data_IF_497498097407
#
_entry.id   IF_497498097407
#
_cell.length_a   1.000
_cell.length_b   1.000
_cell.length_c   1.000
_cell.angle_alpha   90.00
_cell.angle_beta   90.00
_cell.angle_gamma   90.00
#
_symmetry.space_group_name_H-M   'P 1'
#
loop_
_entity.id
_entity.type
_entity.pdbx_description
1 polymer ?
#
# COMPACT_ATOMS: atom_id res chain seq x y z
N UNK A 1 17.55 11.30 1.27
CA UNK A 1 17.27 10.51 0.08
C UNK A 1 18.81 10.30 -0.58
N UNK A 2 20.05 10.62 -0.16
CA UNK A 2 21.20 10.27 -0.96
C UNK A 2 21.90 8.58 -0.44
N UNK A 3 20.81 8.13 0.64
CA UNK A 3 21.18 6.41 0.41
C UNK A 3 20.78 5.18 -0.41
N UNK A 4 19.59 5.95 -0.63
CA UNK A 4 18.45 4.92 -1.33
C UNK A 4 19.05 4.64 -3.13
N UNK A 5 19.23 3.40 -2.77
CA UNK A 5 19.71 2.65 -4.78
C UNK A 5 18.50 2.44 -5.41
N UNK A 6 18.32 2.94 -6.56
CA UNK A 6 17.35 2.62 -7.49
C UNK A 6 17.28 1.34 -7.90
N UNK A 7 18.69 0.67 -8.51
CA UNK A 7 18.19 -0.37 -8.45
C UNK A 7 17.86 -1.29 -7.67
N UNK A 8 18.33 -1.21 -5.84
CA UNK A 8 17.71 -2.18 -4.99
C UNK A 8 15.83 -1.82 -4.48
N UNK A 9 15.29 -0.60 -5.26
CA UNK A 9 14.15 -0.17 -4.88
C UNK A 9 13.62 -1.09 -6.09
N UNK A 10 13.97 -0.96 -7.41
CA UNK A 10 13.69 -1.85 -8.84
C UNK A 10 13.32 -3.63 -8.18
N UNK A 11 14.10 -3.81 -7.49
CA UNK A 11 14.42 -4.83 -6.97
C UNK A 11 13.14 -5.50 -6.12
N UNK A 12 13.05 -4.52 -5.54
CA UNK A 12 11.20 -4.62 -4.25
C UNK A 12 10.76 -4.23 -5.08
N UNK A 13 10.23 -3.20 -6.12
CA UNK A 13 9.21 -3.47 -6.41
C UNK A 13 8.77 -4.92 -7.80
N UNK A 14 9.73 -5.68 -8.17
CA UNK A 14 9.25 -6.86 -8.96
C UNK A 14 9.32 -8.16 -7.66
N UNK A 15 9.89 -7.97 -6.74
CA UNK A 15 10.25 -9.02 -5.53
C UNK A 15 8.26 -8.71 -4.67
N UNK A 16 8.36 -7.73 -4.70
CA UNK A 16 6.98 -7.70 -3.84
C UNK A 16 5.59 -8.10 -4.76
N UNK A 17 6.09 -7.61 -6.24
CA UNK A 17 4.93 -8.11 -7.47
C UNK A 17 4.86 -9.43 -7.29
N UNK A 18 6.15 -10.66 -7.68
CA UNK A 18 6.00 -11.55 -7.48
C UNK A 18 5.98 -12.39 -6.31
N UNK A 19 5.58 -11.88 -5.06
CA UNK A 19 5.47 -12.27 -3.80
C UNK A 19 3.88 -12.31 -3.70
N UNK A 20 3.47 -11.34 -4.35
CA UNK A 20 1.73 -10.83 -4.74
C UNK A 20 0.80 -11.59 -5.02
N UNK A 21 1.88 -12.12 -6.43
CA UNK A 21 1.25 -12.95 -7.66
C UNK A 21 1.37 -14.63 -6.96
N UNK A 22 2.52 -14.99 -6.38
CA UNK A 22 2.72 -16.27 -5.60
C UNK A 22 1.85 -16.25 -4.07
N UNK A 23 1.42 -15.46 -3.33
CA UNK A 23 0.57 -15.21 -2.30
C UNK A 23 -0.92 -15.52 -2.92
N UNK A 24 -1.42 -14.88 -4.43
CA UNK A 24 -2.71 -14.99 -4.99
C UNK A 24 -2.87 -16.58 -5.93
N UNK A 25 -1.68 -17.59 -5.99
CA UNK A 25 -1.81 -18.55 -6.40
C UNK A 25 -2.24 -19.75 -5.13
N UNK A 26 -1.16 -19.33 -4.18
CA UNK A 26 -1.56 -20.38 -2.84
C UNK A 26 -2.92 -19.75 -2.61
N UNK A 27 -3.63 -18.72 -2.17
CA UNK A 27 -4.85 -18.47 -1.93
C UNK A 27 -6.12 -18.91 -3.05
N UNK A 28 -5.65 -18.97 -4.07
CA UNK A 28 -5.97 -19.71 -5.32
C UNK A 28 -6.46 -21.28 -5.05
N UNK A 29 -5.57 -21.96 -5.03
CA UNK A 29 -4.92 -23.70 -4.79
C UNK A 29 -5.63 -23.96 -3.58
N UNK A 30 -5.31 -23.22 -2.07
CA UNK A 30 -5.51 -23.66 -0.60
C UNK A 30 -6.95 -23.14 0.31
N UNK A 31 -7.16 -22.19 -0.82
CA UNK A 31 -8.28 -21.08 0.06
C UNK A 31 -9.47 -21.74 0.17
N UNK A 32 -10.06 -22.38 -0.42
CA UNK A 32 -11.20 -23.52 -0.27
C UNK A 32 -11.14 -24.29 1.21
N UNK A 33 -9.97 -24.97 0.84
CA UNK A 33 -9.71 -25.87 1.99
C UNK A 33 -9.26 -25.40 2.95
N UNK A 34 -8.96 -24.09 3.40
CA UNK A 34 -8.72 -23.50 5.06
C UNK A 34 -9.86 -22.72 5.36
N UNK A 35 -10.98 -22.30 4.33
CA UNK A 35 -12.36 -22.02 4.40
C UNK A 35 -13.23 -22.88 5.36
N UNK A 36 -13.09 -23.91 4.94
CA UNK A 36 -13.59 -25.47 5.35
C UNK A 36 -12.93 -25.36 6.30
N UNK A 37 -11.82 -26.08 6.91
CA UNK A 37 -10.89 -26.08 8.17
C UNK A 37 -12.03 -24.95 9.31
N UNK A 38 -11.68 -23.73 8.95
CA UNK A 38 -12.18 -22.70 10.01
C UNK A 38 -11.12 -22.44 10.77
N UNK A 39 -11.63 -21.62 11.54
CA UNK A 39 -10.41 -20.69 12.83
C UNK A 39 -9.49 -19.78 12.78
N UNK A 40 -8.49 -19.55 12.80
CA UNK A 40 -7.53 -18.92 12.70
C UNK A 40 -6.89 -18.92 10.97
N UNK A 41 -6.66 -20.34 10.99
CA UNK A 41 -6.41 -20.62 9.41
C UNK A 41 -7.05 -20.12 8.30
N UNK A 42 -8.33 -20.47 8.06
CA UNK A 42 -9.28 -19.30 7.58
C UNK A 42 -9.34 -17.62 7.93
N UNK A 43 -9.00 -17.35 8.61
CA UNK A 43 -9.17 -15.42 8.67
C UNK A 43 -7.60 -15.53 8.26
N UNK A 44 -6.50 -16.31 8.26
CA UNK A 44 -5.34 -15.72 7.42
C UNK A 44 -5.06 -16.37 6.23
N UNK A 45 -6.00 -17.20 5.64
CA UNK A 45 -6.44 -17.63 3.87
C UNK A 45 -7.28 -15.84 3.39
N UNK A 46 -8.33 -15.40 4.30
CA UNK A 46 -9.20 -14.30 3.94
C UNK A 46 -8.37 -13.13 3.94
N UNK A 47 -6.77 -12.82 4.46
CA UNK A 47 -6.28 -11.84 4.28
C UNK A 47 -5.45 -12.28 3.72
N UNK A 48 -4.74 -12.72 3.27
CA UNK A 48 -3.62 -13.39 1.97
C UNK A 48 -4.38 -13.35 0.73
N UNK A 49 -5.59 -13.24 0.34
CA UNK A 49 -6.81 -12.95 -0.46
C UNK A 49 -6.88 -11.33 -1.05
N UNK A 50 -6.99 -10.73 0.57
CA UNK A 50 -7.20 -9.53 0.24
C UNK A 50 -5.92 -8.59 -0.09
N UNK A 51 -4.43 -8.80 0.63
CA UNK A 51 -3.58 -8.17 0.95
C UNK A 51 -2.65 -8.77 -0.61
N UNK A 52 -2.86 -9.67 -1.17
CA UNK A 52 -2.01 -10.06 -2.39
C UNK A 52 -2.53 -8.63 -3.40
N UNK A 53 -4.07 -9.10 -3.53
CA UNK A 53 -4.56 -7.55 -4.35
C UNK A 53 -4.24 -7.03 -4.37
N UNK A 54 -3.76 -5.95 -2.73
CA UNK A 54 -3.48 -5.07 -2.22
C UNK A 54 -1.80 -4.84 -2.85
N UNK A 55 -1.13 -5.57 -2.53
CA UNK A 55 0.09 -5.86 -2.73
C UNK A 55 0.35 -5.49 -4.61
N UNK A 56 0.06 -6.59 -5.48
CA UNK A 56 -0.69 -6.40 -6.54
C UNK A 56 -0.46 -5.18 -7.08
N UNK A 57 -1.54 -4.18 -6.79
CA UNK A 57 -2.27 -2.90 -7.19
C UNK A 57 -0.97 -2.01 -6.38
N UNK A 58 -0.65 -2.01 -4.89
CA UNK A 58 0.63 -0.92 -4.75
C UNK A 58 1.94 -1.17 -5.39
N UNK A 59 2.27 -2.50 -6.22
CA UNK A 59 3.34 -2.37 -7.06
C UNK A 59 3.06 -2.04 -8.41
N UNK A 60 1.91 -2.10 -9.15
CA UNK A 60 1.45 -1.30 -9.94
C UNK A 60 1.74 -0.20 -10.43
N UNK A 61 1.21 0.55 -8.86
CA UNK A 61 1.47 1.88 -8.48
C UNK A 61 2.67 2.39 -8.97
N UNK A 62 3.40 1.79 -7.72
CA UNK A 62 4.61 2.38 -7.80
C UNK A 62 5.51 2.60 -9.07
N UNK A 63 5.42 1.17 -9.80
CA UNK A 63 5.87 1.24 -10.95
C UNK A 63 5.86 1.90 -11.80
N UNK A 64 4.58 2.11 -12.46
CA UNK A 64 4.17 2.96 -13.45
C UNK A 64 5.08 4.39 -12.86
N UNK A 65 4.82 5.06 -11.71
CA UNK A 65 5.54 6.04 -11.05
C UNK A 65 7.17 6.12 -11.82
N UNK A 66 8.02 5.14 -11.40
CA UNK A 66 8.93 4.46 -11.53
C UNK A 66 9.60 4.76 -12.77
N UNK A 67 8.72 3.62 -13.81
CA UNK A 67 8.89 3.80 -14.73
C UNK A 67 8.47 5.21 -16.28
N UNK A 68 7.43 5.72 -15.56
CA UNK A 68 6.50 6.90 -15.98
C UNK A 68 7.93 8.12 -15.86
N UNK A 69 8.55 8.16 -14.62
CA UNK A 69 9.67 9.30 -14.52
C UNK A 69 11.01 8.51 -15.49
N UNK A 70 11.43 7.41 -15.63
CA UNK A 70 12.65 6.78 -15.99
C UNK A 70 12.39 6.73 -17.49
N UNK A 71 11.34 6.48 -18.14
CA UNK A 71 10.90 6.58 -19.73
C UNK A 71 11.03 8.31 -19.99
N UNK A 72 10.82 9.38 -19.15
CA UNK A 72 10.50 10.77 -19.52
C UNK A 72 9.28 10.93 -19.73
N UNK A 73 8.31 9.70 -20.04
CA UNK A 73 6.72 10.48 -19.67
C UNK A 73 6.20 11.09 -18.90
N UNK A 74 6.58 11.12 -17.16
CA UNK A 74 6.40 11.61 -16.33
C UNK A 74 7.58 12.46 -15.57
N UNK A 75 7.08 13.36 -15.20
CA UNK A 75 8.42 14.77 -14.35
C UNK A 75 7.51 13.79 -12.74
N UNK A 76 8.78 14.16 -11.92
CA UNK A 76 8.85 13.40 -10.28
C UNK A 76 7.42 14.51 -9.67
N UNK A 77 7.06 14.01 -9.20
CA UNK A 77 5.99 14.92 -8.23
C UNK A 77 6.44 16.16 -7.21
N UNK A 78 7.48 15.21 -6.34
CA UNK A 78 8.67 15.48 -5.57
C UNK A 78 9.11 17.18 -6.55
N UNK A 79 9.39 18.41 -5.98
CA UNK A 79 10.15 19.19 -6.44
C UNK A 79 9.97 19.90 -8.30
N UNK A 80 8.64 19.61 -8.54
CA UNK A 80 8.63 20.43 -9.58
C UNK A 80 8.37 21.22 -9.86
N UNK A 81 8.77 22.88 -9.00
CA UNK A 81 9.13 24.10 -9.36
C UNK A 81 10.52 24.26 -10.20
N UNK A 82 11.07 23.01 -9.86
CA UNK A 82 12.86 23.31 -10.60
C UNK A 82 12.71 22.85 -12.36
N UNK A 83 12.27 21.79 -12.42
CA UNK A 83 12.28 20.89 -13.41
C UNK A 83 11.36 21.42 -14.87
N UNK A 84 10.03 22.49 -14.29
CA UNK A 84 9.66 22.92 -14.94
C UNK A 84 10.19 24.35 -15.92
N UNK A 85 10.92 24.60 -15.92
CA UNK A 85 11.87 25.66 -16.46
C UNK A 85 12.40 24.76 -18.40
N UNK A 86 12.50 23.93 -17.85
CA UNK A 86 13.05 23.52 -19.13
C UNK A 86 12.90 22.05 -19.93
N UNK A 87 11.55 22.48 -20.69
CA UNK A 87 11.35 21.81 -22.30
C UNK A 87 9.98 21.82 -23.21
N UNK A 88 10.14 22.34 -24.23
CA UNK A 88 8.95 22.31 -24.75
C UNK A 88 8.20 20.97 -25.36
N UNK A 89 8.00 19.97 -24.32
CA UNK A 89 6.92 19.14 -25.19
C UNK A 89 6.74 18.75 -23.61
N UNK A 90 5.77 19.38 -22.93
CA UNK A 90 5.33 18.99 -21.26
C UNK A 90 5.46 17.84 -20.97
N UNK A 91 5.73 17.07 -20.36
CA UNK A 91 5.86 15.30 -20.18
C UNK A 91 4.72 15.77 -19.05
N UNK A 92 3.88 14.85 -18.83
CA UNK A 92 2.90 14.89 -17.64
C UNK A 92 3.16 14.90 -16.16
N UNK A 93 2.77 16.04 -15.55
CA UNK A 93 3.10 15.92 -14.01
C UNK A 93 2.76 15.19 -13.39
N UNK A 94 3.79 14.51 -12.54
CA UNK A 94 3.50 13.15 -12.23
C UNK A 94 2.46 13.28 -10.71
N UNK A 95 2.30 14.45 -10.57
CA UNK A 95 1.75 14.88 -9.16
C UNK A 95 -0.09 14.62 -9.99
N UNK A 96 -0.08 15.45 -11.03
CA UNK A 96 -1.32 15.88 -11.66
C UNK A 96 -1.92 14.85 -12.56
N UNK A 97 -0.69 13.68 -13.37
CA UNK A 97 -1.69 12.38 -13.63
C UNK A 97 -1.87 11.44 -12.46
N UNK A 98 -1.11 11.64 -10.79
CA UNK A 98 -1.95 10.49 -10.07
C UNK A 98 -3.19 11.13 -9.51
N UNK A 99 -3.09 12.26 -9.59
CA UNK A 99 -4.23 13.03 -9.03
C UNK A 99 -5.53 12.91 -9.94
N UNK A 100 -5.12 12.99 -11.39
CA UNK A 100 -6.40 12.72 -12.29
C UNK A 100 -6.96 10.72 -11.76
N UNK A 101 -5.72 10.13 -11.80
CA UNK A 101 -6.20 9.06 -11.31
C UNK A 101 -7.15 8.57 -10.40
N UNK A 102 -6.77 9.14 -8.84
CA UNK A 102 -7.02 9.61 -7.55
C UNK A 102 -8.91 9.91 -8.06
N UNK A 103 -8.91 11.20 -8.68
CA UNK A 103 -10.28 11.54 -8.43
C UNK A 103 -11.30 11.03 -9.47
N UNK A 104 -10.57 9.96 -10.95
CA UNK A 104 -11.59 8.88 -11.63
C UNK A 104 -11.21 8.21 -10.32
N UNK A 105 -10.88 7.86 -9.45
CA UNK A 105 -11.26 6.33 -8.43
C UNK A 105 -12.11 6.76 -7.52
N UNK A 106 -12.00 8.53 -6.99
CA UNK A 106 -13.63 8.23 -6.58
C UNK A 106 -14.37 8.59 -7.05
N UNK A 107 -14.72 9.14 -8.59
CA UNK A 107 -15.89 9.23 -9.07
C UNK A 107 -16.65 7.54 -9.13
N UNK A 108 -15.48 6.74 -9.09
CA UNK A 108 -16.29 5.47 -9.35
C UNK A 108 -16.51 5.00 -8.12
N UNK A 109 -15.97 5.59 -6.89
CA UNK A 109 -16.20 4.64 -5.60
C UNK A 109 -17.67 5.37 -5.47
N UNK A 110 -18.15 6.89 -5.50
CA UNK A 110 -19.21 7.54 -5.30
C UNK A 110 -20.07 7.08 -5.94
N UNK A 111 -20.13 7.03 -7.34
CA UNK A 111 -21.09 6.11 -8.30
C UNK A 111 -21.43 4.58 -7.56
N UNK A 112 -20.58 3.86 -6.98
CA UNK A 112 -20.76 2.41 -6.34
C UNK A 112 -21.36 3.18 -4.62
N UNK A 113 -21.16 4.46 -4.39
CA UNK A 113 -22.10 4.29 -3.03
C UNK A 113 -23.14 4.77 -3.28
N UNK A 114 -23.57 5.50 -4.25
CA UNK A 114 -24.97 6.13 -4.79
C UNK A 114 -25.73 5.68 -5.87
N UNK A 115 -25.22 4.58 -6.07
CA UNK A 115 -26.03 3.88 -7.39
C UNK A 115 -26.20 2.24 -6.51
N UNK A 116 -26.97 1.64 -6.54
CA UNK A 116 -27.54 0.22 -6.45
C UNK A 116 -27.27 -0.67 -7.13
N UNK A 117 -27.01 -0.26 -8.44
CA UNK A 117 -26.92 -1.03 -9.46
C UNK A 117 -25.73 -1.33 -9.36
N UNK A 118 -25.05 -0.40 -9.26
CA UNK A 118 -22.99 -0.22 -9.65
C UNK A 118 -22.57 -0.86 -7.88
N UNK A 119 -23.30 -0.90 -7.05
CA UNK A 119 -22.85 -0.97 -5.66
C UNK A 119 -23.15 -2.81 -6.25
N UNK A 120 -24.25 -3.40 -6.50
CA UNK A 120 -24.63 -4.80 -6.99
C UNK A 120 -23.59 -5.41 -7.51
N UNK A 121 -23.32 -5.09 -8.55
CA UNK A 121 -22.03 -5.36 -9.67
C UNK A 121 -20.59 -5.53 -8.75
N UNK A 122 -20.55 -4.12 -7.95
CA UNK A 122 -18.95 -4.39 -6.99
C UNK A 122 -19.18 -5.61 -6.06
N UNK A 123 -20.24 -5.49 -5.33
CA UNK A 123 -19.78 -6.50 -4.56
C UNK A 123 -20.17 -8.13 -5.22
N UNK A 124 -20.54 -8.42 -6.34
CA UNK A 124 -20.55 -9.46 -6.88
C UNK A 124 -18.82 -9.60 -7.49
N UNK A 125 -18.52 -8.70 -8.14
CA UNK A 125 -17.18 -8.70 -8.90
C UNK A 125 -15.92 -8.46 -7.66
N UNK A 126 -15.94 -8.07 -6.77
CA UNK A 126 -15.22 -8.26 -5.73
C UNK A 126 -15.03 -9.17 -4.38
N UNK A 127 -15.76 -9.92 -4.75
CA UNK A 127 -16.41 -10.93 -3.28
C UNK A 127 -15.21 -11.55 -2.62
N UNK A 128 -15.30 -11.13 -1.16
CA UNK A 128 -14.35 -11.48 -0.47
C UNK A 128 -13.03 -11.03 -0.57
N UNK A 129 -12.64 -9.68 -1.16
CA UNK A 129 -11.81 -8.69 -1.15
C UNK A 129 -12.46 -7.69 -0.37
N UNK A 130 -13.77 -7.38 -0.32
CA UNK A 130 -14.06 -6.31 0.47
C UNK A 130 -14.45 -6.94 2.11
N UNK A 131 -14.15 -5.39 2.78
CA UNK A 131 -14.46 -5.86 4.35
C UNK A 131 -15.63 -5.26 4.69
N UNK A 132 -16.74 -6.36 5.54
CA UNK A 132 -18.20 -6.22 5.97
C UNK A 132 -17.90 -4.34 6.07
N UNK A 133 -17.15 -3.82 6.74
CA UNK A 133 -17.00 -2.20 7.26
C UNK A 133 -17.14 -1.58 6.07
N UNK A 134 -16.78 -1.83 4.92
CA UNK A 134 -16.35 -1.02 3.80
C UNK A 134 -17.38 -1.17 2.35
N UNK A 135 -18.44 -2.15 2.53
CA UNK A 135 -19.77 -2.20 2.18
C UNK A 135 -20.75 -1.32 1.87
N UNK A 136 -20.15 -0.25 2.78
CA UNK A 136 -21.23 1.10 2.89
C UNK A 136 -20.43 2.38 3.01
N UNK A 137 -19.35 2.21 3.09
CA UNK A 137 -18.20 3.18 3.29
C UNK A 137 -17.32 3.15 2.26
N UNK A 138 -16.33 4.07 2.00
CA UNK A 138 -15.38 4.42 0.79
C UNK A 138 -14.61 3.27 1.21
N UNK A 139 -13.98 2.50 -0.58
CA UNK A 139 -13.27 1.66 -0.30
C UNK A 139 -11.95 2.10 -0.48
N UNK A 140 -11.04 1.16 0.28
CA UNK A 140 -9.58 0.84 0.71
C UNK A 140 -8.69 1.98 -1.06
N UNK A 141 -9.12 1.74 -2.10
CA UNK A 141 -8.79 1.77 -3.19
C UNK A 141 -8.56 3.35 -3.32
N UNK A 142 -10.04 3.81 -2.80
CA UNK A 142 -10.52 5.24 -2.42
C UNK A 142 -9.21 6.11 -1.06
N UNK A 143 -8.83 5.48 -0.62
CA UNK A 143 -7.63 5.64 0.35
C UNK A 143 -6.35 5.95 0.23
N UNK A 144 -6.06 4.78 -1.06
CA UNK A 144 -4.78 4.17 -1.22
C UNK A 144 -3.82 5.16 -2.12
N UNK A 145 -4.54 5.54 -3.03
CA UNK A 145 -3.94 6.49 -4.20
C UNK A 145 -3.69 7.72 -4.03
N UNK A 146 -4.58 8.53 -3.17
CA UNK A 146 -4.54 9.68 -2.30
C UNK A 146 -3.21 9.56 -1.18
N UNK A 147 -2.91 8.47 -0.44
CA UNK A 147 -1.85 8.15 -0.08
C UNK A 147 -0.55 7.66 -0.50
N UNK A 148 -0.20 7.91 -1.77
CA UNK A 148 0.64 6.92 -2.56
C UNK A 148 0.86 8.99 -3.38
N UNK A 149 0.07 9.68 -3.38
CA UNK A 149 -0.04 10.60 -3.92
C UNK A 149 0.83 11.58 -3.06
N UNK A 150 0.21 11.58 -1.59
CA UNK A 150 0.95 12.26 -0.84
C UNK A 150 2.30 12.32 -0.45
N UNK A 151 2.92 10.70 -0.65
CA UNK A 151 3.94 10.53 -0.54
C UNK A 151 4.81 10.79 -1.36
N UNK A 152 4.26 10.43 -2.84
CA UNK A 152 4.93 11.06 -4.21
C UNK A 152 5.00 12.98 -4.19
N UNK A 153 4.67 13.71 -3.80
CA UNK A 153 4.65 15.06 -3.73
C UNK A 153 5.58 15.58 -2.36
N UNK A 154 6.00 14.32 -1.52
CA UNK A 154 6.30 14.98 -0.03
C UNK A 154 7.69 14.42 0.08
N UNK A 155 8.19 13.62 -1.13
CA UNK A 155 9.32 12.81 -0.77
C UNK A 155 9.78 12.59 -2.66
N UNK A 156 11.50 12.17 -2.55
CA UNK A 156 12.06 12.13 -3.89
C UNK A 156 11.47 10.43 -3.91
N UNK A 157 11.66 10.16 -5.08
CA UNK A 157 10.63 9.53 -6.17
C UNK A 157 11.00 8.29 -5.07
N UNK A 158 12.08 8.00 -4.99
CA UNK A 158 12.81 6.12 -4.47
C UNK A 158 12.29 6.06 -2.82
N UNK A 159 12.36 7.20 -2.19
CA UNK A 159 11.96 7.17 -0.78
C UNK A 159 10.02 7.21 -0.71
N UNK A 160 9.25 7.76 -2.03
CA UNK A 160 7.65 7.39 -2.07
C UNK A 160 7.58 5.88 -1.83
N UNK A 161 8.24 5.76 -2.85
CA UNK A 161 8.26 4.62 -3.63
C UNK A 161 8.24 3.39 -2.55
N UNK A 162 9.64 3.53 -1.92
CA UNK A 162 9.55 2.74 -0.34
C UNK A 162 8.46 2.34 0.10
N UNK A 163 7.74 4.19 0.33
CA UNK A 163 6.32 4.03 1.62
C UNK A 163 5.55 3.63 1.25
N UNK A 164 5.09 3.40 -0.50
CA UNK A 164 3.82 2.57 -1.09
C UNK A 164 4.17 0.97 -0.86
N UNK A 165 5.75 0.50 -1.02
CA UNK A 165 6.09 -0.75 -1.28
C UNK A 165 5.64 -1.03 0.68
N UNK A 166 5.83 -0.42 1.79
CA UNK A 166 5.91 -0.54 3.13
C UNK A 166 4.17 -1.16 3.21
N UNK A 167 3.43 0.07 2.68
CA UNK A 167 1.59 -0.25 2.51
C UNK A 167 1.51 -1.41 1.93
N UNK A 168 2.70 -1.71 0.45
CA UNK A 168 2.10 -2.94 0.28
C UNK A 168 2.50 -4.52 0.70
N UNK A 169 3.81 -4.28 1.41
CA UNK A 169 4.05 -5.47 2.30
C UNK A 169 3.91 -5.20 3.80
N UNK A 170 4.34 -4.09 4.12
CA UNK A 170 4.44 -4.36 5.67
C UNK A 170 3.27 -4.41 6.20
N UNK A 171 1.91 -3.83 5.62
CA UNK A 171 0.56 -3.72 5.74
C UNK A 171 -0.04 -5.11 5.88
N UNK A 172 0.66 -5.93 4.37
CA UNK A 172 0.18 -7.25 4.29
C UNK A 172 0.75 -7.86 5.80
N UNK A 173 1.82 -8.07 5.68
CA UNK A 173 2.58 -9.01 6.84
C UNK A 173 1.79 -8.22 8.29
N UNK A 174 1.10 -7.12 8.46
CA UNK A 174 0.47 -6.51 9.84
C UNK A 174 -0.84 -7.20 9.83
N UNK A 175 -1.56 -7.52 8.58
CA UNK A 175 -3.33 -8.34 8.33
C UNK A 175 -2.85 -9.40 8.71
N UNK A 176 -1.94 -10.25 8.47
CA UNK A 176 -1.69 -11.76 8.52
C UNK A 176 -1.13 -12.21 9.53
N UNK A 177 -0.21 -10.91 9.98
CA UNK A 177 0.00 -11.39 11.92
C UNK A 177 -1.10 -10.94 12.81
N UNK A 178 -1.98 -10.11 12.40
CA UNK A 178 -3.00 -9.99 12.81
C UNK A 178 -3.62 -11.08 13.12
N UNK A 179 -4.19 -12.07 11.84
CA UNK A 179 -4.87 -13.14 12.06
C UNK A 179 -4.56 -14.28 12.59
N UNK A 180 -3.36 -14.69 12.32
CA UNK A 180 -2.32 -15.55 12.73
C UNK A 180 -2.66 -15.56 14.81
N UNK A 181 -2.06 -14.03 14.96
CA UNK A 181 -2.03 -13.52 16.22
C UNK A 181 -2.68 -13.79 17.78
N UNK A 182 -2.45 -14.15 18.45
CA UNK A 182 -3.25 -14.00 19.89
C UNK A 182 -2.99 -12.74 20.79
N UNK A 183 -2.53 -12.04 20.53
CA UNK A 183 -1.97 -11.08 21.86
C UNK A 183 -2.13 -9.62 20.89
N UNK A 184 -3.63 -9.04 21.95
CA UNK A 184 -4.13 -7.37 21.42
C UNK A 184 -3.20 -6.38 21.65
N UNK A 185 -3.21 -5.92 20.76
CA UNK A 185 -2.80 -3.85 20.58
C UNK A 185 -3.94 -2.96 21.65
N UNK A 186 -3.36 -2.54 22.52
CA UNK A 186 -4.30 -1.79 23.32
C UNK A 186 -6.04 -2.09 23.77
N UNK A 187 -6.99 -1.96 23.24
CA UNK A 187 -8.06 -1.66 23.13
C UNK A 187 -8.38 -1.91 21.44
N UNK A 188 -7.46 -2.50 20.93
CA UNK A 188 -7.66 -2.68 18.78
C UNK A 188 -7.82 -3.95 18.88
N UNK A 189 -8.23 -4.21 17.16
CA UNK A 189 -8.66 -5.23 16.80
C UNK A 189 -7.65 -6.07 16.33
N UNK A 190 -6.39 -5.30 16.49
CA UNK A 190 -5.15 -5.41 16.36
C UNK A 190 -4.33 -6.34 17.00
N UNK A 191 -3.26 -7.12 16.89
CA UNK A 191 -2.62 -8.20 17.24
C UNK A 191 -1.14 -7.45 17.44
N UNK A 192 -0.31 -7.58 18.16
CA UNK A 192 0.83 -7.40 18.57
C UNK A 192 1.87 -8.01 17.77
N UNK A 193 1.65 -9.34 16.95
CA UNK A 193 2.12 -9.95 16.12
C UNK A 193 2.14 -9.31 14.80
N UNK A 194 0.73 -8.96 14.36
CA UNK A 194 1.11 -7.97 13.36
C UNK A 194 2.05 -7.04 12.98
N UNK A 195 1.92 -5.87 14.47
CA UNK A 195 2.79 -4.81 14.22
C UNK A 195 4.49 -4.87 14.13
N UNK A 196 4.58 -6.05 14.61
CA UNK A 196 5.82 -6.95 14.59
C UNK A 196 5.76 -7.28 13.37
N UNK A 197 5.57 -8.01 12.84
CA UNK A 197 5.31 -8.38 11.53
C UNK A 197 5.58 -7.31 10.25
N UNK A 198 5.14 -5.79 10.54
CA UNK A 198 5.10 -5.01 9.63
C UNK A 198 6.40 -3.98 10.14
N UNK A 199 6.64 -4.08 11.23
CA UNK A 199 7.88 -3.13 11.81
C UNK A 199 8.52 -4.33 11.02
N UNK A 200 9.42 -5.62 11.34
CA UNK A 200 10.60 -6.26 10.90
C UNK A 200 10.57 -6.06 9.58
N UNK A 201 9.23 -6.10 8.70
CA UNK A 201 9.03 -6.08 6.68
C UNK A 201 9.54 -4.80 6.57
N UNK A 202 8.95 -3.84 7.05
CA UNK A 202 9.54 -2.41 6.77
C UNK A 202 10.87 -2.21 6.84
N UNK A 203 11.32 -3.23 8.51
CA UNK A 203 13.13 -2.15 8.26
C UNK A 203 14.15 -3.44 7.30
N UNK A 204 13.57 -4.02 7.26
CA UNK A 204 14.61 -4.77 6.57
C UNK A 204 14.43 -4.58 4.93
N UNK A 205 13.61 -4.12 4.41
CA UNK A 205 12.85 -3.72 3.12
C UNK A 205 13.76 -1.96 3.20
N UNK A 206 13.39 -1.48 3.96
CA UNK A 206 14.88 -0.33 4.14
C UNK A 206 15.71 0.04 4.45
N UNK A 207 15.93 -1.17 5.02
CA UNK A 207 17.75 -1.52 5.24
C UNK A 207 18.33 -1.93 3.73
N UNK A 208 17.92 -3.23 3.10
CA UNK A 208 17.76 -3.52 1.77
C UNK A 208 17.64 -2.54 0.67
N UNK A 209 16.87 -1.85 0.40
CA UNK A 209 16.73 -0.39 -0.52
C UNK A 209 18.27 0.47 0.00
N UNK A 210 18.69 0.43 0.65
CA UNK A 210 19.98 1.39 1.04
C UNK A 210 19.80 2.13 2.70
N UNK A 211 18.64 2.07 3.07
CA UNK A 211 18.75 3.11 4.39
C UNK A 211 19.84 2.43 5.23
N UNK A 212 20.48 3.08 6.05
CA UNK A 212 21.32 2.99 7.32
C UNK A 212 19.82 2.23 8.49
N UNK A 213 20.47 1.40 8.81
CA UNK A 213 19.64 0.17 9.56
C UNK A 213 19.01 0.80 10.74
N UNK A 214 19.67 1.82 11.73
CA UNK A 214 18.73 2.66 12.33
C UNK A 214 17.86 4.14 11.85
N UNK A 215 17.95 4.42 10.57
CA UNK A 215 17.13 4.97 9.94
C UNK A 215 15.75 4.11 9.74
N UNK A 216 16.20 2.62 9.16
CA UNK A 216 15.19 1.97 8.45
C UNK A 216 14.23 1.49 9.59
N UNK A 217 14.98 1.12 10.86
CA UNK A 217 14.31 1.24 12.10
C UNK A 217 13.70 1.84 12.93
N UNK A 218 13.84 3.09 12.92
CA UNK A 218 13.07 4.62 13.00
C UNK A 218 12.00 4.65 12.33
N UNK A 219 12.32 4.65 11.02
CA UNK A 219 11.21 5.07 9.41
C UNK A 219 10.30 3.49 9.90
N UNK A 220 10.48 2.57 10.39
CA UNK A 220 9.74 1.13 10.09
C UNK A 220 8.44 1.48 11.51
N UNK A 221 9.31 1.95 12.62
CA UNK A 221 8.67 1.95 13.82
C UNK A 221 7.33 3.50 13.81
N UNK A 222 8.10 4.48 13.10
CA UNK A 222 7.07 5.48 12.52
C UNK A 222 5.63 4.67 12.27
N UNK A 223 6.02 4.33 10.81
CA UNK A 223 5.12 3.62 9.97
C UNK A 223 4.06 2.90 10.76
N UNK A 224 4.58 2.07 11.61
CA UNK A 224 4.18 0.96 12.69
C UNK A 224 3.02 1.55 13.54
N UNK A 225 3.95 2.23 14.06
CA UNK A 225 3.00 3.54 15.13
C UNK A 225 1.88 4.20 14.77
N UNK A 226 2.01 4.69 13.61
CA UNK A 226 1.13 5.21 12.44
C UNK A 226 -0.26 4.82 11.90
N UNK A 227 -0.18 3.15 11.76
CA UNK A 227 -0.97 2.06 11.56
C UNK A 227 -1.48 2.01 12.82
N UNK A 228 -1.24 1.87 13.99
CA UNK A 228 -1.59 1.42 15.13
C UNK A 228 -2.50 2.81 15.64
N UNK A 229 -2.25 3.88 15.85
CA UNK A 229 -2.66 5.17 15.83
C UNK A 229 -4.33 5.39 14.94
N UNK A 230 -3.88 5.13 13.56
CA UNK A 230 -4.95 5.20 12.53
C UNK A 230 -5.85 4.72 12.64
N UNK A 231 -5.87 2.98 12.97
CA UNK A 231 -6.65 2.33 13.53
C UNK A 231 -7.71 2.80 14.84
N UNK A 232 -7.09 3.63 15.73
CA UNK A 232 -7.62 3.80 16.89
C UNK A 232 -8.48 5.15 16.86
N UNK A 233 -7.93 6.13 16.08
CA UNK A 233 -8.91 7.53 15.16
C UNK A 233 -10.28 7.13 14.01
N UNK A 234 -9.67 6.19 13.70
CA UNK A 234 -10.48 5.43 13.04
C UNK A 234 -10.58 5.94 11.01
N UNK A 235 -8.98 6.19 11.17
CA UNK A 235 -8.60 6.52 9.61
C UNK A 235 -7.83 5.32 8.79
N UNK A 236 -7.61 5.28 7.63
CA UNK A 236 -7.16 3.99 6.78
C UNK A 236 -6.61 4.01 6.82
N UNK A 237 -5.78 3.17 6.88
CA UNK A 237 -4.27 2.71 7.05
C UNK A 237 -3.59 2.94 5.45
N UNK A 238 -4.23 2.35 4.11
CA UNK A 238 -3.62 2.87 2.95
C UNK A 238 -3.46 4.69 2.80
N UNK A 239 -4.04 5.20 3.50
CA UNK A 239 -3.42 6.76 3.74
C UNK A 239 -2.55 6.94 4.49
N UNK A 240 -2.43 6.64 5.75
CA UNK A 240 -1.37 6.76 6.62
C UNK A 240 -0.38 6.03 6.34
N UNK A 241 -0.32 4.95 5.86
CA UNK A 241 1.36 4.16 5.91
C UNK A 241 2.13 5.07 4.92
N UNK A 242 2.03 4.96 3.84
CA UNK A 242 2.78 6.06 2.57
C UNK A 242 3.49 7.38 3.26
N UNK A 243 2.45 7.90 3.92
CA UNK A 243 2.75 9.35 4.53
C UNK A 243 3.72 9.10 5.71
N UNK A 244 3.13 8.12 6.51
CA UNK A 244 4.36 8.02 7.61
C UNK A 244 5.71 7.75 7.48
N UNK A 245 5.73 6.76 6.15
CA UNK A 245 6.85 6.20 5.64
C UNK A 245 7.69 7.06 5.52
N UNK A 246 7.20 8.60 4.25
CA UNK A 246 7.85 9.33 4.02
C UNK A 246 8.45 10.46 5.30
N UNK A 247 7.61 10.47 6.83
CA UNK A 247 7.88 10.85 7.74
C UNK A 247 9.11 10.55 8.98
N UNK A 248 9.05 9.28 8.54
CA UNK A 248 9.90 8.51 9.27
C UNK A 248 11.61 8.36 8.78
N UNK A 249 11.59 9.28 7.44
CA UNK A 249 13.27 8.58 6.81
C UNK A 249 14.06 9.86 6.16
#
# INVERSE_FOLDING_TARGET
ASYLSTAKVENLMWGSMGLGVCLAVVQKMFGSAATKQGGSIAKVFVEIQRKSFHMIGGCIIAMSYHYGIKLGFMTPAFGVGEVAAHKGNLPLEGGAGVLAIAFVAWMLDAARLSIPAVQKWYLSSFKGLIRQKEMNKGAGVAFFIPGALAAFMSAPPNLAILGVLFLSVGDAGASIGTAAGKMRVFASERMVEGSIACWTLCSAMGWYAGLPPHMAMICSGVVTLGEVLAEIIGLDDNLVIPIMAVIGA
#
